data_IF_434376814948
#
_entry.id   IF_434376814948
#
_cell.length_a   1.000
_cell.length_b   1.000
_cell.length_c   1.000
_cell.angle_alpha   90.00
_cell.angle_beta   90.00
_cell.angle_gamma   90.00
#
_symmetry.space_group_name_H-M   'P 1'
#
loop_
_entity.id
_entity.type
_entity.pdbx_description
1 polymer ?
#
# COMPACT_ATOMS: atom_id res chain seq x y z
N UNK A 1 74.30 5.13 -46.22
CA UNK A 1 74.89 3.69 -45.59
C UNK A 1 75.76 3.77 -44.66
N UNK A 2 75.59 3.30 -43.49
CA UNK A 2 76.40 3.15 -42.51
C UNK A 2 76.01 3.95 -41.17
N UNK A 3 75.52 3.40 -40.33
CA UNK A 3 75.86 1.63 -39.07
C UNK A 3 76.20 2.59 -38.10
N UNK A 4 75.46 2.00 -37.02
CA UNK A 4 75.49 2.56 -35.52
C UNK A 4 76.85 2.61 -34.38
N UNK A 5 76.89 3.80 -34.02
CA UNK A 5 77.91 3.13 -32.74
C UNK A 5 77.84 4.23 -31.87
N UNK A 6 77.46 4.54 -30.52
CA UNK A 6 77.67 3.65 -29.29
C UNK A 6 77.15 3.72 -28.25
N UNK A 7 77.09 3.47 -27.49
CA UNK A 7 77.32 3.16 -26.15
C UNK A 7 77.37 4.01 -25.23
N UNK A 8 76.37 4.29 -24.09
CA UNK A 8 76.83 3.37 -22.80
C UNK A 8 75.61 3.54 -21.71
N UNK A 9 75.36 2.69 -20.95
CA UNK A 9 75.04 2.11 -19.85
C UNK A 9 75.34 3.00 -18.53
N UNK A 10 74.16 3.38 -17.72
CA UNK A 10 74.14 3.25 -16.47
C UNK A 10 72.93 3.09 -15.70
N UNK A 11 71.86 2.06 -14.87
CA UNK A 11 71.31 2.09 -14.37
C UNK A 11 71.41 2.47 -13.09
N UNK A 12 70.52 3.28 -12.24
CA UNK A 12 69.93 3.64 -10.88
C UNK A 12 68.54 3.97 -10.69
N UNK A 13 67.78 3.34 -10.15
CA UNK A 13 66.77 3.32 -9.57
C UNK A 13 66.74 4.86 -8.56
N UNK A 14 65.40 5.54 -8.94
CA UNK A 14 64.44 6.18 -7.81
C UNK A 14 63.16 6.07 -8.08
N UNK A 15 62.43 4.92 -7.22
CA UNK A 15 61.05 5.49 -6.89
C UNK A 15 60.62 6.78 -6.99
N UNK A 16 59.04 7.27 -7.74
CA UNK A 16 58.23 7.15 -7.09
C UNK A 16 56.88 6.55 -7.18
N UNK A 17 55.91 6.02 -6.38
CA UNK A 17 54.34 5.76 -7.23
C UNK A 17 52.97 6.23 -7.74
N UNK A 18 52.14 4.84 -8.28
CA UNK A 18 51.36 5.67 -9.22
C UNK A 18 49.82 6.48 -8.89
N UNK A 19 49.85 7.52 -9.72
CA UNK A 19 48.52 8.33 -9.97
C UNK A 19 47.33 7.19 -9.98
N UNK A 20 46.66 6.86 -8.69
CA UNK A 20 45.50 6.48 -9.07
C UNK A 20 44.25 7.26 -10.01
N UNK A 21 43.56 6.83 -10.61
CA UNK A 21 42.33 7.28 -10.78
C UNK A 21 41.30 6.77 -11.05
N UNK A 22 40.32 6.73 -9.64
CA UNK A 22 39.35 4.77 -9.72
C UNK A 22 37.90 5.64 -10.28
N UNK A 23 37.24 4.46 -10.99
CA UNK A 23 35.90 5.01 -12.06
C UNK A 23 35.60 3.30 -11.99
N UNK A 24 34.18 2.37 -11.64
CA UNK A 24 33.44 2.69 -10.48
C UNK A 24 32.63 1.67 -10.39
N UNK A 25 31.96 1.75 -9.06
CA UNK A 25 31.20 0.43 -8.29
C UNK A 25 30.34 0.75 -8.78
N UNK A 26 29.21 -0.30 -10.12
CA UNK A 26 27.96 -0.24 -10.39
C UNK A 26 26.87 -0.79 -9.11
N UNK A 27 26.61 -0.13 -8.22
CA UNK A 27 25.33 -0.38 -7.16
C UNK A 27 24.24 -0.84 -8.20
N UNK A 28 23.41 -1.58 -8.60
CA UNK A 28 22.16 -1.69 -8.30
C UNK A 28 21.11 -1.59 -7.13
N UNK A 29 21.04 -0.41 -7.35
CA UNK A 29 19.79 0.15 -5.79
C UNK A 29 18.63 -0.96 -6.30
N UNK A 30 18.04 -2.01 -6.23
CA UNK A 30 16.91 -2.44 -6.20
C UNK A 30 15.66 -1.22 -5.12
N UNK A 31 14.69 -0.86 -6.06
CA UNK A 31 13.92 0.00 -5.61
C UNK A 31 12.62 -0.84 -4.64
N UNK A 32 12.77 -0.83 -3.54
CA UNK A 32 12.05 -1.05 -2.14
C UNK A 32 10.59 -0.62 -2.34
N UNK A 33 9.94 -0.65 -3.32
CA UNK A 33 8.59 0.21 -3.25
C UNK A 33 8.11 -0.31 -1.89
N UNK A 34 8.07 0.81 -0.61
CA UNK A 34 6.77 0.28 0.02
C UNK A 34 5.67 0.21 -0.24
N UNK A 35 4.92 -1.11 0.34
CA UNK A 35 3.49 -1.16 0.03
C UNK A 35 3.14 -0.35 1.53
N UNK A 36 2.22 0.80 0.92
CA UNK A 36 1.79 1.38 1.66
C UNK A 36 0.20 0.18 2.35
N UNK A 37 0.50 0.09 3.23
CA UNK A 37 -0.49 -0.69 4.11
C UNK A 37 -1.26 0.39 4.48
N UNK A 38 -2.46 0.35 3.65
CA UNK A 38 -3.41 1.43 5.01
C UNK A 38 -3.93 0.79 6.04
N UNK A 39 -3.64 1.46 7.08
CA UNK A 39 -3.92 1.00 8.38
C UNK A 39 -5.44 0.81 8.58
N UNK A 40 -5.84 -0.64 9.07
CA UNK A 40 -6.93 -0.96 9.23
C UNK A 40 -7.46 -0.15 10.68
N UNK A 41 -8.15 0.45 10.71
CA UNK A 41 -9.56 1.51 11.04
C UNK A 41 -9.64 0.63 12.46
N UNK A 42 -9.63 0.72 13.69
CA UNK A 42 -10.99 0.51 15.14
C UNK A 42 -11.36 1.23 15.09
N UNK A 43 -12.56 0.95 15.45
CA UNK A 43 -13.99 1.19 15.74
C UNK A 43 -14.26 0.46 17.08
N UNK A 44 -14.50 1.59 18.07
CA UNK A 44 -15.13 0.65 19.63
C UNK A 44 -16.77 0.77 19.49
N UNK A 45 -17.31 0.43 20.29
CA UNK A 45 -18.84 -0.14 20.52
C UNK A 45 -18.96 1.33 20.86
N UNK A 46 -20.48 1.65 20.09
CA UNK A 46 -21.13 3.08 20.26
C UNK A 46 -20.68 4.51 19.49
N UNK A 47 -19.15 4.22 18.63
CA UNK A 47 -18.47 5.45 18.28
C UNK A 47 -18.59 5.10 16.39
N UNK A 48 -19.20 5.76 16.19
CA UNK A 48 -19.03 6.02 14.50
C UNK A 48 -17.86 6.36 13.59
N UNK A 49 -17.50 5.47 12.46
CA UNK A 49 -15.98 6.27 12.12
C UNK A 49 -16.72 6.06 11.14
N UNK A 50 -16.03 7.78 10.26
CA UNK A 50 -16.14 8.01 8.79
C UNK A 50 -14.81 7.32 8.08
N UNK A 51 -14.86 6.55 6.92
CA UNK A 51 -14.08 6.13 6.08
C UNK A 51 -14.25 6.84 4.56
N UNK A 52 -13.34 7.31 4.59
CA UNK A 52 -13.25 7.74 2.75
C UNK A 52 -12.68 6.60 2.13
N UNK A 53 -13.94 6.91 0.83
CA UNK A 53 -14.20 6.21 0.01
C UNK A 53 -13.75 7.23 -1.43
N UNK A 54 -13.52 5.55 -2.52
CA UNK A 54 -12.97 7.05 -3.93
C UNK A 54 -14.02 7.47 -4.21
N UNK A 55 -15.18 7.53 -4.13
CA UNK A 55 -16.16 8.42 -4.79
C UNK A 55 -17.34 8.89 -3.87
N UNK A 56 -17.00 8.91 -2.63
CA UNK A 56 -18.19 9.29 -1.11
C UNK A 56 -17.13 9.05 -0.19
N UNK A 57 -18.45 8.81 1.25
CA UNK A 57 -18.02 8.25 2.25
C UNK A 57 -18.86 7.06 2.96
N UNK A 58 -18.46 6.60 3.82
CA UNK A 58 -19.18 5.57 4.46
C UNK A 58 -19.30 6.17 6.18
N UNK A 59 -20.25 5.98 7.11
CA UNK A 59 -20.25 6.19 8.07
C UNK A 59 -20.41 4.78 8.78
N UNK A 60 -19.35 3.99 8.98
CA UNK A 60 -19.67 2.15 9.88
C UNK A 60 -19.79 2.58 11.65
N UNK A 61 -20.97 2.38 12.69
CA UNK A 61 -20.72 1.75 13.59
C UNK A 61 -21.35 0.63 14.02
N UNK A 62 -20.94 0.37 14.90
CA UNK A 62 -21.54 -1.29 15.44
C UNK A 62 -22.34 -0.93 17.07
N UNK A 63 -23.46 -1.92 17.45
CA UNK A 63 -23.29 -2.42 18.95
C UNK A 63 -23.31 -3.85 18.81
N UNK A 64 -23.38 -4.03 20.20
CA UNK A 64 -23.05 -5.17 20.84
C UNK A 64 -24.51 -5.43 20.80
N UNK A 65 -25.27 -6.57 20.31
CA UNK A 65 -26.46 -7.56 20.66
C UNK A 65 -25.73 -9.02 20.98
N UNK A 66 -26.28 -9.02 22.16
CA UNK A 66 -26.28 -10.82 22.71
C UNK A 66 -24.46 -11.01 22.43
N UNK A 67 -23.95 -12.30 21.37
CA UNK A 67 -22.93 -12.58 20.84
C UNK A 67 -22.64 -12.22 19.60
N UNK A 68 -23.22 -10.96 19.27
CA UNK A 68 -22.96 -11.12 18.04
C UNK A 68 -22.55 -9.40 17.86
N UNK A 69 -22.08 -8.75 16.92
CA UNK A 69 -22.08 -6.99 16.92
C UNK A 69 -23.07 -6.86 15.63
N UNK A 70 -24.04 -5.78 15.53
CA UNK A 70 -25.16 -5.50 14.75
C UNK A 70 -24.19 -3.95 14.33
N UNK A 71 -23.70 -4.31 13.02
CA UNK A 71 -22.89 -2.96 12.29
C UNK A 71 -23.35 -2.67 11.24
N UNK A 72 -23.78 -1.41 11.88
CA UNK A 72 -24.21 -0.40 10.66
C UNK A 72 -23.79 0.55 9.59
N UNK A 73 -23.45 0.18 8.26
CA UNK A 73 -22.73 1.05 7.10
C UNK A 73 -23.74 2.03 6.57
N UNK A 74 -23.63 3.07 6.71
CA UNK A 74 -24.09 4.22 5.60
C UNK A 74 -23.50 4.44 4.51
N UNK A 75 -23.65 4.34 3.45
CA UNK A 75 -22.67 4.98 2.22
C UNK A 75 -23.65 6.13 1.76
N UNK A 76 -22.50 7.20 1.18
CA UNK A 76 -23.30 8.26 0.43
C UNK A 76 -21.86 8.50 -0.44
N UNK A 77 -22.23 8.90 -1.73
CA UNK A 77 -21.46 9.87 -2.69
C UNK A 77 -21.54 11.69 -2.93
N UNK A 78 -22.39 11.80 -1.60
CA UNK A 78 -22.19 13.14 -1.92
C UNK A 78 -23.28 13.70 -0.40
N UNK A 79 -23.08 14.86 0.18
CA UNK A 79 -23.68 15.09 1.02
C UNK A 79 -25.12 15.25 0.76
N UNK A 80 -25.47 15.78 -0.25
CA UNK A 80 -26.79 15.67 -0.61
C UNK A 80 -27.81 14.51 -1.49
N UNK A 81 -26.87 13.15 -1.97
CA UNK A 81 -26.90 12.21 -2.47
C UNK A 81 -27.55 11.43 -1.46
N UNK A 82 -28.74 10.26 -1.74
CA UNK A 82 -29.51 9.92 -1.02
C UNK A 82 -28.30 8.29 -0.63
N UNK A 83 -28.27 8.29 0.85
CA UNK A 83 -27.47 7.27 1.34
C UNK A 83 -28.44 5.92 1.19
N UNK A 84 -27.18 4.46 0.73
CA UNK A 84 -27.48 3.41 0.93
C UNK A 84 -27.14 2.92 2.68
N UNK A 85 -27.89 2.04 3.07
CA UNK A 85 -27.72 1.90 4.57
C UNK A 85 -27.58 0.13 4.57
N UNK A 86 -26.85 -0.44 4.93
CA UNK A 86 -26.09 -1.65 5.29
C UNK A 86 -26.33 -1.75 6.70
N UNK A 87 -26.96 -3.55 7.05
CA UNK A 87 -26.86 -4.13 8.15
C UNK A 87 -26.35 -5.33 8.45
N UNK A 88 -25.42 -5.49 9.30
CA UNK A 88 -24.77 -7.13 9.28
C UNK A 88 -24.40 -7.05 11.02
N UNK A 89 -25.16 -8.87 10.57
CA UNK A 89 -24.79 -9.22 11.98
C UNK A 89 -23.44 -10.06 11.61
N UNK A 90 -22.24 -9.77 12.35
CA UNK A 90 -20.79 -10.54 12.89
C UNK A 90 -20.89 -11.15 14.46
N UNK A 91 -21.10 -12.42 13.91
CA UNK A 91 -20.43 -13.60 14.87
C UNK A 91 -18.66 -13.29 15.26
N UNK A 92 -18.38 -13.92 16.50
CA UNK A 92 -16.78 -13.49 16.74
C UNK A 92 -15.76 -14.20 15.65
N UNK A 93 -15.07 -13.38 14.86
CA UNK A 93 -14.24 -13.68 13.66
C UNK A 93 -14.53 -13.68 12.27
N UNK A 94 -16.64 -13.12 12.39
CA UNK A 94 -17.09 -13.15 10.89
C UNK A 94 -16.77 -11.36 10.32
N UNK A 95 -16.50 -11.90 8.71
CA UNK A 95 -16.44 -10.59 7.88
C UNK A 95 -17.77 -10.37 7.14
N UNK A 96 -17.89 -9.25 6.99
CA UNK A 96 -19.21 -8.77 5.14
C UNK A 96 -17.93 -8.11 4.86
N UNK A 97 -18.11 -7.69 3.27
CA UNK A 97 -17.58 -6.63 2.45
C UNK A 97 -18.79 -6.22 1.68
N UNK A 98 -18.36 -4.84 1.52
CA UNK A 98 -19.67 -3.99 0.70
C UNK A 98 -18.82 -3.89 -0.48
N UNK A 99 -18.87 -3.99 -1.36
CA UNK A 99 -18.65 -3.43 -2.63
C UNK A 99 -19.31 -2.25 -3.44
N UNK A 100 -18.79 -1.11 -3.32
CA UNK A 100 -19.41 0.07 -4.34
C UNK A 100 -19.05 -0.17 -5.84
N UNK A 101 -19.84 -0.39 -6.98
CA UNK A 101 -19.56 -0.71 -8.09
C UNK A 101 -19.40 1.21 -8.61
N UNK A 102 -18.11 1.10 -8.89
CA UNK A 102 -17.89 2.28 -9.95
C UNK A 102 -18.43 2.61 -11.17
N UNK A 103 -18.37 3.67 -12.06
CA UNK A 103 -18.68 3.42 -13.56
C UNK A 103 -17.57 2.10 -14.18
N UNK A 104 -18.54 2.12 -15.54
CA UNK A 104 -17.58 0.87 -16.44
C UNK A 104 -15.99 0.99 -16.45
N UNK A 105 -15.44 -0.33 -16.38
CA UNK A 105 -14.32 -0.22 -16.26
C UNK A 105 -13.42 0.66 -15.18
N UNK A 106 -14.07 1.03 -13.94
CA UNK A 106 -12.93 1.86 -12.88
C UNK A 106 -13.57 0.47 -11.68
N UNK A 107 -12.37 0.33 -11.13
CA UNK A 107 -12.21 -0.50 -9.92
C UNK A 107 -13.32 -0.27 -8.57
N UNK A 108 -14.25 -1.22 -8.17
CA UNK A 108 -14.56 -1.10 -6.94
C UNK A 108 -14.32 -0.36 -5.62
N UNK A 109 -15.20 0.64 -5.11
CA UNK A 109 -14.95 0.37 -3.87
C UNK A 109 -14.93 -0.41 -2.76
N UNK A 110 -14.12 -0.63 -1.28
CA UNK A 110 -14.53 -1.87 -0.97
C UNK A 110 -14.09 -1.57 0.07
N UNK A 111 -14.95 -1.62 1.24
CA UNK A 111 -15.09 -2.04 2.71
C UNK A 111 -15.15 -3.79 3.14
N UNK A 112 -14.24 -3.44 4.01
CA UNK A 112 -14.61 -4.94 4.35
C UNK A 112 -14.51 -4.74 6.23
N UNK A 113 -15.43 -5.49 6.90
CA UNK A 113 -15.57 -5.24 7.95
C UNK A 113 -15.40 -6.78 9.01
N UNK A 114 -14.55 -6.03 9.96
CA UNK A 114 -14.24 -7.54 10.63
C UNK A 114 -14.38 -7.35 12.27
N UNK A 115 -15.40 -8.31 12.75
CA UNK A 115 -15.42 -8.51 13.98
C UNK A 115 -13.80 -9.19 14.71
N UNK A 116 -13.63 -8.21 15.43
CA UNK A 116 -11.77 -8.80 15.95
C UNK A 116 -12.06 -8.59 17.58
N UNK A 117 -11.91 -9.69 18.28
CA UNK A 117 -12.91 -9.75 19.23
C UNK A 117 -13.67 -8.43 20.11
N UNK A 118 -13.59 -7.90 20.95
CA UNK A 118 -14.46 -6.40 21.13
C UNK A 118 -14.45 -5.09 20.29
N UNK A 119 -13.50 -5.62 18.76
CA UNK A 119 -13.59 -4.32 18.21
C UNK A 119 -13.97 -4.77 16.76
N UNK A 120 -14.43 -3.94 16.05
CA UNK A 120 -14.70 -3.32 14.64
C UNK A 120 -13.47 -3.30 13.98
N UNK A 121 -13.24 -4.21 12.91
CA UNK A 121 -11.89 -3.62 12.29
C UNK A 121 -12.51 -3.41 11.06
N UNK A 122 -12.31 -2.13 10.42
CA UNK A 122 -12.72 -1.34 9.31
C UNK A 122 -11.23 -1.27 8.01
N UNK A 123 -11.54 -2.05 6.93
CA UNK A 123 -10.67 -1.66 5.99
C UNK A 123 -11.57 -1.13 4.54
N UNK A 124 -10.92 -0.31 4.03
CA UNK A 124 -11.38 0.66 2.67
C UNK A 124 -9.86 0.32 1.87
N UNK A 125 -10.66 -0.20 0.42
CA UNK A 125 -9.45 -0.65 -0.47
C UNK A 125 -10.64 -0.15 -1.69
N UNK A 126 -9.68 -0.84 -2.74
CA UNK A 126 -10.38 -0.56 -4.01
C UNK A 126 -9.80 -2.12 -4.71
N UNK A 127 -10.63 -2.49 -5.45
CA UNK A 127 -11.06 -3.78 -6.10
C UNK A 127 -10.95 -3.92 -7.79
N UNK A 128 -9.70 -3.94 -8.31
CA UNK A 128 -9.74 -4.11 -9.95
C UNK A 128 -11.08 -4.96 -10.62
N UNK A 129 -12.20 -4.54 -10.83
CA UNK A 129 -12.66 -5.77 -11.81
C UNK A 129 -11.26 -6.51 -13.02
N UNK A 130 -11.72 -7.72 -12.79
CA UNK A 130 -10.94 -8.43 -13.37
C UNK A 130 -11.53 -8.68 -14.86
N UNK A 131 -10.69 -8.28 -15.43
CA UNK A 131 -11.36 -8.22 -16.82
C UNK A 131 -11.03 -9.45 -17.44
N UNK A 132 -11.72 -10.70 -17.42
CA UNK A 132 -11.66 -11.50 -17.64
C UNK A 132 -11.84 -11.87 -18.87
N UNK A 133 -11.40 -11.90 -20.48
CA UNK A 133 -11.20 -11.93 -21.56
C UNK A 133 -10.47 -12.95 -22.29
#
# INVERSE_FOLDING_TARGET
MGAYMGLQYIALHHKELPMRRFIGLATVAALLVPSIASAADVVSAQQARTVALRDGSAVVFFTNAEDKFEVVTTVSATEAAPALRFTHDLAAGQSATIELSGDAGTPAARLVLTRDGDKLRVESGSKTASTGL
#
